data_IF_341285242473
#
_entry.id   IF_341285242473
#
_cell.length_a   1.000
_cell.length_b   1.000
_cell.length_c   1.000
_cell.angle_alpha   90.00
_cell.angle_beta   90.00
_cell.angle_gamma   90.00
#
_symmetry.space_group_name_H-M   'P 1'
#
loop_
_entity.id
_entity.type
_entity.pdbx_description
1 polymer ?
#
# COMPACT_ATOMS: atom_id res chain seq x y z
N UNK A 1 14.14 -7.28 -3.62
CA UNK A 1 13.97 -8.41 -4.09
C UNK A 1 14.97 -8.05 -5.29
N UNK A 2 16.21 -8.47 -6.11
CA UNK A 2 16.51 -8.13 -7.67
C UNK A 2 15.06 -8.12 -8.48
N UNK A 3 14.14 -7.97 -8.47
CA UNK A 3 13.27 -7.78 -8.95
C UNK A 3 12.56 -6.62 -9.56
N UNK A 4 13.27 -5.51 -8.74
CA UNK A 4 13.02 -4.08 -8.98
C UNK A 4 14.60 -3.53 -9.89
N UNK A 5 15.52 -4.24 -9.69
CA UNK A 5 16.79 -3.89 -10.12
C UNK A 5 16.58 -3.67 -11.83
N UNK A 6 15.70 -4.20 -12.67
CA UNK A 6 15.39 -3.64 -13.95
C UNK A 6 15.16 -1.84 -13.57
N UNK A 7 14.12 -1.94 -12.80
CA UNK A 7 13.80 -0.49 -12.57
C UNK A 7 14.68 0.41 -12.29
N UNK A 8 16.00 0.27 -11.88
CA UNK A 8 16.79 1.12 -11.22
C UNK A 8 17.80 0.97 -11.77
N UNK A 9 18.34 0.42 -12.88
CA UNK A 9 19.19 0.33 -14.14
C UNK A 9 18.52 1.07 -15.66
N UNK A 10 17.48 1.16 -16.07
CA UNK A 10 16.75 1.34 -16.88
C UNK A 10 15.60 2.21 -16.43
N UNK A 11 15.38 4.10 -15.90
CA UNK A 11 14.41 4.29 -16.05
C UNK A 11 13.44 4.88 -17.21
N UNK A 12 14.43 4.69 -18.00
CA UNK A 12 13.83 4.86 -19.55
C UNK A 12 13.24 3.69 -20.33
N UNK A 13 12.83 2.71 -20.15
CA UNK A 13 12.35 1.20 -20.50
C UNK A 13 10.87 1.52 -19.86
N UNK A 14 10.62 2.58 -19.66
CA UNK A 14 8.75 2.55 -19.14
C UNK A 14 8.64 1.90 -17.52
N UNK A 15 7.55 2.92 -17.40
CA UNK A 15 6.74 2.13 -15.99
C UNK A 15 6.39 0.67 -16.13
N UNK A 16 7.21 -0.15 -16.02
CA UNK A 16 6.78 -1.75 -15.42
C UNK A 16 6.56 -1.61 -14.00
N UNK A 17 5.50 -1.62 -13.98
CA UNK A 17 4.59 -1.47 -12.87
C UNK A 17 5.29 -3.48 -12.32
N UNK A 18 6.24 -3.04 -10.94
CA UNK A 18 6.61 -4.40 -10.24
C UNK A 18 5.44 -5.79 -10.39
N UNK A 19 6.23 -6.51 -10.91
CA UNK A 19 5.28 -8.06 -11.17
C UNK A 19 4.44 -7.97 -9.22
N UNK A 20 5.31 -7.83 -8.09
CA UNK A 20 4.87 -7.98 -6.58
C UNK A 20 3.96 -7.10 -6.76
N UNK A 21 3.73 -5.70 -6.91
CA UNK A 21 2.75 -4.76 -7.04
C UNK A 21 1.74 -4.87 -7.32
N UNK A 22 1.45 -5.79 -8.20
CA UNK A 22 0.71 -6.12 -9.52
C UNK A 22 0.11 -7.39 -8.64
N UNK A 23 0.60 -7.94 -8.37
CA UNK A 23 -0.05 -9.19 -7.26
C UNK A 23 -0.94 -8.70 -6.14
N UNK A 24 -0.39 -8.05 -5.35
CA UNK A 24 -0.75 -7.07 -4.48
C UNK A 24 -2.00 -6.13 -4.93
N UNK A 25 -1.68 -5.31 -5.85
CA UNK A 25 -3.31 -4.83 -6.02
C UNK A 25 -4.22 -5.88 -6.08
N UNK A 26 -4.15 -6.44 -7.46
CA UNK A 26 -5.42 -7.66 -7.55
C UNK A 26 -5.94 -8.52 -6.40
N UNK A 27 -4.73 -8.79 -5.42
CA UNK A 27 -5.39 -9.41 -4.11
C UNK A 27 -6.05 -8.71 -3.66
N UNK A 28 -5.92 -7.49 -3.18
CA UNK A 28 -6.40 -5.93 -2.34
C UNK A 28 -7.85 -5.90 -3.15
N UNK A 29 -8.31 -5.33 -4.89
CA UNK A 29 -9.23 -5.69 -5.23
C UNK A 29 -10.05 -6.95 -4.80
N UNK A 30 -9.68 -8.14 -5.23
CA UNK A 30 -10.58 -9.59 -4.90
C UNK A 30 -10.81 -8.95 -3.50
N UNK A 31 -10.37 -8.88 -2.47
CA UNK A 31 -10.84 -8.25 -1.03
C UNK A 31 -11.61 -7.28 -0.87
N UNK A 32 -11.61 -6.09 -2.16
CA UNK A 32 -12.65 -4.87 -1.51
C UNK A 32 -13.83 -5.39 -2.02
N UNK A 33 -14.03 -6.25 -2.96
CA UNK A 33 -14.88 -7.33 -3.84
C UNK A 33 -15.59 -8.27 -2.69
N UNK A 34 -14.38 -8.84 -2.26
CA UNK A 34 -15.16 -10.00 -0.75
C UNK A 34 -15.43 -9.68 -0.22
N UNK A 35 -15.60 -8.22 0.41
CA UNK A 35 -16.18 -7.48 1.34
C UNK A 35 -16.80 -6.23 1.03
N UNK A 36 -17.62 -6.41 0.05
CA UNK A 36 -18.58 -5.57 -0.49
C UNK A 36 -18.23 -4.30 -0.28
N UNK A 37 -17.27 -3.42 -0.53
CA UNK A 37 -17.28 -2.11 -0.09
C UNK A 37 -17.73 -1.28 -1.37
N UNK A 38 -17.36 -1.63 -2.52
CA UNK A 38 -18.33 -1.56 -3.34
C UNK A 38 -19.80 -0.67 -3.24
N UNK A 39 -20.50 -2.00 -2.35
CA UNK A 39 -21.98 -1.61 -2.16
C UNK A 39 -22.02 -0.56 -0.79
N UNK A 40 -20.73 -0.69 -0.29
CA UNK A 40 -20.63 0.31 0.80
C UNK A 40 -20.81 1.99 0.33
N UNK A 41 -19.55 1.82 -0.75
CA UNK A 41 -19.31 2.58 -1.70
C UNK A 41 -20.42 3.85 -2.18
N UNK A 42 -21.34 2.48 -2.65
CA UNK A 42 -23.00 3.08 -3.19
C UNK A 42 -23.78 3.57 -2.24
N UNK A 43 -23.84 3.26 -1.10
CA UNK A 43 -24.89 3.46 0.25
C UNK A 43 -24.01 4.75 0.51
N UNK A 44 -23.11 5.35 0.51
CA UNK A 44 -22.52 6.57 0.93
C UNK A 44 -22.41 7.60 0.16
N UNK A 45 -22.65 7.29 -1.10
CA UNK A 45 -23.10 8.09 -2.22
C UNK A 45 -24.59 8.03 -2.17
N UNK A 46 -25.65 7.57 -2.06
CA UNK A 46 -27.21 7.44 -1.73
C UNK A 46 -27.05 8.66 -0.58
N UNK A 47 -26.68 8.32 0.41
CA UNK A 47 -26.64 9.16 1.75
C UNK A 47 -26.35 10.38 1.41
N UNK A 48 -25.28 10.38 0.71
CA UNK A 48 -24.62 12.45 0.28
C UNK A 48 -25.58 13.01 -0.34
N UNK A 49 -26.90 12.29 -1.06
CA UNK A 49 -27.61 13.21 -1.23
C UNK A 49 -28.90 13.67 -0.47
N UNK A 50 -29.27 13.06 0.67
CA UNK A 50 -29.83 13.20 1.60
C UNK A 50 -29.38 14.24 2.61
N UNK A 51 -27.34 14.18 3.00
CA UNK A 51 -26.75 14.97 3.49
C UNK A 51 -26.38 16.56 3.10
N UNK A 52 -26.64 16.95 1.48
CA UNK A 52 -26.15 18.00 0.65
C UNK A 52 -26.94 17.66 -0.06
N UNK A 53 -28.24 18.53 0.40
CA UNK A 53 -29.19 18.64 -1.04
C UNK A 53 -29.17 19.62 -1.69
N UNK A 54 -29.46 19.78 -2.99
CA UNK A 54 -28.91 20.13 -3.95
C UNK A 54 -29.21 21.99 -3.87
N UNK A 55 -30.01 22.59 -3.41
CA UNK A 55 -30.53 23.49 -2.96
C UNK A 55 -29.64 24.76 -1.92
N UNK A 56 -28.57 23.64 -1.08
CA UNK A 56 -28.18 24.11 -0.06
C UNK A 56 -26.05 24.15 -0.46
N UNK A 57 -25.52 24.46 -1.39
CA UNK A 57 -24.27 24.51 -2.01
C UNK A 57 -23.49 25.10 -1.18
N UNK A 58 -23.48 25.38 0.31
CA UNK A 58 -22.21 26.01 0.65
C UNK A 58 -21.41 24.88 0.95
N UNK A 59 -20.25 24.64 0.26
CA UNK A 59 -19.15 23.42 0.70
C UNK A 59 -18.39 24.01 1.53
N UNK A 60 -18.18 23.88 2.68
CA UNK A 60 -17.25 24.10 3.57
C UNK A 60 -15.61 23.70 2.71
N UNK A 61 -14.86 24.76 2.55
CA UNK A 61 -13.62 24.64 2.08
C UNK A 61 -12.78 23.74 3.40
N UNK A 62 -13.10 23.68 4.28
CA UNK A 62 -12.55 22.89 5.46
C UNK A 62 -12.48 21.47 4.67
N UNK A 63 -13.33 20.64 4.59
CA UNK A 63 -13.20 19.20 3.88
C UNK A 63 -12.57 18.88 2.89
N UNK A 64 -12.05 19.72 2.17
CA UNK A 64 -11.22 19.81 1.10
C UNK A 64 -10.10 19.68 1.67
N UNK A 65 -9.48 20.09 2.70
CA UNK A 65 -7.96 20.42 3.69
C UNK A 65 -8.06 18.94 4.45
N UNK A 66 -9.14 18.58 4.60
CA UNK A 66 -9.22 17.42 5.33
C UNK A 66 -9.30 16.02 4.46
N UNK A 67 -9.58 15.87 2.92
CA UNK A 67 -9.23 15.19 2.33
C UNK A 67 -7.87 15.40 1.93
N UNK A 68 -6.93 16.31 2.14
CA UNK A 68 -5.69 16.29 1.80
C UNK A 68 -5.05 15.31 2.85
N UNK A 69 -5.66 15.81 4.08
CA UNK A 69 -5.04 15.45 5.06
C UNK A 69 -4.92 13.93 5.21
N UNK A 70 -6.34 13.20 4.53
CA UNK A 70 -6.32 11.88 4.99
C UNK A 70 -5.28 10.99 3.73
N UNK A 71 -4.54 11.71 2.49
CA UNK A 71 -3.82 11.29 1.98
C UNK A 71 -2.68 10.55 2.96
N UNK A 72 -2.12 10.73 4.08
CA UNK A 72 -1.02 10.42 4.77
C UNK A 72 -1.16 9.23 4.96
N UNK A 73 -2.45 8.46 5.26
CA UNK A 73 -2.91 6.88 5.44
C UNK A 73 -2.40 6.22 4.42
N UNK A 74 -2.05 6.57 3.13
CA UNK A 74 -1.45 6.12 1.68
C UNK A 74 0.17 5.80 2.81
N UNK A 75 0.64 6.58 3.07
CA UNK A 75 2.13 6.05 3.45
C UNK A 75 2.41 5.28 4.98
N UNK A 76 0.94 6.12 5.96
CA UNK A 76 0.96 4.92 6.93
C UNK A 76 0.82 3.66 7.24
N UNK A 77 0.06 2.94 5.83
CA UNK A 77 -0.19 1.87 5.30
C UNK A 77 0.43 1.30 4.94
N UNK A 78 1.57 2.27 4.16
CA UNK A 78 2.31 1.47 2.91
C UNK A 78 3.44 0.85 3.67
N UNK A 79 3.79 1.87 4.42
CA UNK A 79 5.20 1.77 5.41
C UNK A 79 4.67 0.51 5.90
N UNK A 80 3.73 0.60 6.77
CA UNK A 80 3.64 -0.51 8.02
C UNK A 80 3.33 -1.69 7.80
N UNK A 81 2.96 -1.81 6.58
CA UNK A 81 2.81 -3.37 5.89
C UNK A 81 4.57 -3.55 4.71
N UNK A 82 4.78 -2.59 4.89
CA UNK A 82 6.40 -3.07 4.35
C UNK A 82 7.24 -3.13 5.59
N UNK A 83 7.29 -2.84 6.79
CA UNK A 83 8.03 -2.38 7.50
C UNK A 83 8.85 -3.99 7.81
N UNK A 84 7.94 -5.05 7.63
CA UNK A 84 8.87 -6.62 8.82
C UNK A 84 10.02 -6.69 7.42
N UNK A 85 9.07 -6.83 5.71
CA UNK A 85 10.42 -7.16 4.64
C UNK A 85 10.75 -6.06 4.87
N UNK A 86 11.20 -4.81 5.12
CA UNK A 86 12.02 -3.63 4.58
C UNK A 86 13.32 -3.95 6.04
N UNK A 87 12.75 -4.11 6.82
CA UNK A 87 13.85 -4.36 7.84
C UNK A 87 14.41 -5.97 7.59
N UNK A 88 13.66 -6.76 7.77
CA UNK A 88 14.27 -8.41 7.00
C UNK A 88 15.47 -8.34 6.20
N UNK A 89 15.23 -7.43 5.02
CA UNK A 89 15.99 -7.15 3.82
C UNK A 89 17.03 -6.12 3.75
N UNK A 90 16.86 -5.05 5.20
CA UNK A 90 17.79 -4.22 5.33
C UNK A 90 18.97 -5.01 5.96
N UNK A 91 18.64 -5.41 6.60
CA UNK A 91 19.44 -6.92 7.65
C UNK A 91 20.13 -7.78 6.90
N UNK A 92 19.75 -8.53 6.02
CA UNK A 92 20.33 -9.19 5.14
C UNK A 92 21.24 -8.39 4.63
N UNK A 93 21.23 -7.29 3.22
CA UNK A 93 21.99 -5.87 3.04
C UNK A 93 23.01 -6.19 3.77
N UNK A 94 22.95 -5.43 4.89
CA UNK A 94 23.86 -5.13 6.29
C UNK A 94 25.02 -6.24 6.43
N UNK A 95 24.16 -7.56 6.33
CA UNK A 95 25.11 -8.71 6.64
C UNK A 95 25.99 -9.05 5.76
N UNK A 96 25.37 -9.15 4.41
CA UNK A 96 26.07 -9.45 3.20
C UNK A 96 27.53 -8.40 2.49
N UNK A 97 26.83 -7.07 3.04
CA UNK A 97 28.41 -5.84 3.45
C UNK A 97 28.88 -5.95 3.85
N UNK A 98 29.10 -6.65 5.08
CA UNK A 98 29.84 -6.86 6.37
C UNK A 98 30.71 -7.96 5.53
N UNK A 99 30.37 -9.25 4.72
CA UNK A 99 30.59 -10.50 4.47
C UNK A 99 31.82 -10.45 3.52
N UNK A 100 31.56 -9.47 2.59
CA UNK A 100 32.15 -8.76 1.03
C UNK A 100 33.34 -8.38 1.70
N UNK A 101 33.51 -7.74 3.10
CA UNK A 101 34.85 -6.70 3.78
C UNK A 101 35.32 -8.49 4.28
N UNK A 102 34.94 -9.44 4.38
CA UNK A 102 35.71 -10.65 5.47
C UNK A 102 36.26 -11.94 3.69
N UNK A 103 35.85 -11.83 2.71
CA UNK A 103 35.88 -12.84 1.71
C UNK A 103 35.43 -11.63 0.52
N UNK A 104 36.44 -10.60 -0.19
CA UNK A 104 35.89 -10.15 -1.47
C UNK A 104 36.18 -11.00 -2.66
N UNK A 105 36.33 -12.21 -2.62
CA UNK A 105 35.99 -13.00 -3.40
C UNK A 105 35.05 -13.36 -3.82
N UNK A 106 33.80 -13.56 -2.81
CA UNK A 106 32.83 -13.78 -2.86
C UNK A 106 31.60 -12.46 -3.32
N UNK A 107 31.81 -12.50 -5.00
CA UNK A 107 30.68 -11.30 -4.88
C UNK A 107 29.75 -10.88 -4.63
N UNK A 108 29.08 -10.26 -3.47
CA UNK A 108 27.62 -9.94 -3.60
C UNK A 108 26.49 -10.28 -4.28
N UNK A 109 26.72 -9.86 -5.86
CA UNK A 109 25.66 -10.40 -6.77
C UNK A 109 26.07 -11.43 -7.29
N UNK A 110 26.57 -12.40 -6.92
CA UNK A 110 26.98 -14.12 -7.19
C UNK A 110 25.97 -14.70 -6.11
N UNK A 111 25.77 -14.36 -4.79
CA UNK A 111 25.25 -14.93 -3.30
C UNK A 111 24.18 -14.29 -2.68
N UNK A 112 24.14 -12.70 -2.93
CA UNK A 112 22.90 -11.85 -2.14
C UNK A 112 21.78 -12.23 -3.35
N UNK A 113 21.73 -11.88 -4.47
CA UNK A 113 20.86 -11.98 -5.56
C UNK A 113 19.94 -13.34 -5.51
N UNK A 114 20.50 -14.50 -5.36
CA UNK A 114 19.59 -15.42 -4.98
C UNK A 114 19.03 -15.49 -3.95
N UNK A 115 19.68 -15.44 -3.03
CA UNK A 115 19.67 -15.32 -1.33
C UNK A 115 18.58 -14.57 -1.12
N UNK A 116 18.20 -13.21 -1.48
CA UNK A 116 17.25 -12.14 -1.31
C UNK A 116 16.03 -12.14 -1.93
N UNK A 117 16.27 -13.58 -3.18
CA UNK A 117 15.45 -13.57 -4.36
C UNK A 117 14.25 -15.09 -3.23
N UNK A 118 14.82 -16.09 -3.15
CA UNK A 118 14.36 -17.10 -2.00
C UNK A 118 13.57 -16.38 -1.13
N UNK A 119 14.05 -15.69 -0.29
CA UNK A 119 13.52 -15.14 1.21
C UNK A 119 12.38 -14.49 0.47
N UNK A 120 12.12 -13.71 -0.31
CA UNK A 120 11.24 -13.17 -0.53
C UNK A 120 10.08 -14.29 -1.28
N UNK A 121 10.38 -15.00 -2.36
CA UNK A 121 9.64 -16.08 -2.20
C UNK A 121 8.96 -16.86 -0.97
N UNK A 122 9.76 -17.15 -0.29
CA UNK A 122 9.80 -17.47 0.77
C UNK A 122 8.58 -16.47 1.89
N UNK A 123 8.68 -15.01 1.79
CA UNK A 123 7.65 -14.34 2.27
C UNK A 123 6.45 -14.06 1.86
N UNK A 124 6.21 -14.75 0.67
CA UNK A 124 5.36 -13.76 -0.13
C UNK A 124 3.84 -14.60 0.43
N UNK A 125 3.56 -16.07 0.92
CA UNK A 125 2.76 -16.60 1.17
C UNK A 125 2.30 -15.87 2.96
N UNK A 126 3.25 -15.59 3.30
CA UNK A 126 3.26 -14.83 4.88
C UNK A 126 2.48 -13.62 4.74
N UNK A 127 2.73 -13.09 3.92
CA UNK A 127 1.83 -11.93 3.88
C UNK A 127 0.75 -11.69 3.48
N UNK A 128 0.44 -12.91 2.43
CA UNK A 128 -1.18 -13.21 2.37
C UNK A 128 -2.24 -13.27 3.43
N UNK A 129 -1.46 -13.46 4.68
CA UNK A 129 -2.16 -14.03 5.48
C UNK A 129 -2.08 -12.18 6.34
N UNK A 130 -1.24 -11.55 6.31
CA UNK A 130 -1.06 -10.38 6.98
C UNK A 130 -1.89 -9.59 6.22
N UNK A 131 -2.04 -9.55 4.76
CA UNK A 131 -2.96 -8.52 3.92
C UNK A 131 -4.59 -8.65 4.22
N UNK A 132 -5.18 -9.98 4.32
CA UNK A 132 -6.79 -10.00 4.69
C UNK A 132 -6.79 -9.36 5.79
N UNK A 133 -6.12 -9.47 7.19
CA UNK A 133 -6.05 -8.87 7.77
C UNK A 133 -6.08 -6.96 8.19
N UNK A 134 -4.84 -6.55 7.38
CA UNK A 134 -4.70 -5.55 7.71
C UNK A 134 -5.77 -4.71 6.56
N UNK A 135 -5.75 -5.56 5.21
CA UNK A 135 -7.10 -4.89 4.36
C UNK A 135 -8.62 -4.58 5.13
N UNK A 136 -9.10 -5.37 5.92
CA UNK A 136 -10.11 -5.18 6.79
C UNK A 136 -10.18 -4.12 7.12
N UNK A 137 -9.10 -3.46 8.13
CA UNK A 137 -8.76 -2.70 8.66
C UNK A 137 -8.26 -0.96 7.74
N UNK A 138 -8.03 -1.43 6.71
CA UNK A 138 -7.65 0.05 6.20
C UNK A 138 -8.83 0.77 5.23
N UNK A 139 -9.97 -0.17 4.96
CA UNK A 139 -11.25 -0.23 4.49
C UNK A 139 -11.99 0.57 5.33
N UNK A 140 -12.18 -0.33 6.70
CA UNK A 140 -12.93 0.36 7.80
C UNK A 140 -12.84 1.74 7.60
N UNK A 141 -11.20 1.94 8.12
CA UNK A 141 -10.96 3.29 8.46
C UNK A 141 -10.64 4.73 6.90
N UNK A 142 -10.78 4.02 5.80
CA UNK A 142 -11.11 4.45 4.74
C UNK A 142 -12.74 4.92 4.57
N UNK A 143 -13.27 4.30 4.97
CA UNK A 143 -15.18 4.26 5.00
C UNK A 143 -15.10 5.49 6.37
N UNK A 144 -14.91 5.21 7.24
CA UNK A 144 -15.31 5.88 8.23
C UNK A 144 -14.85 7.31 7.68
N UNK A 145 -13.49 7.49 7.27
CA UNK A 145 -12.95 8.95 7.30
C UNK A 145 -13.78 9.47 5.78
N UNK A 146 -14.36 8.71 4.53
CA UNK A 146 -15.14 9.23 3.69
C UNK A 146 -16.50 9.79 4.89
N UNK A 147 -17.05 9.08 5.68
CA UNK A 147 -18.23 9.55 6.39
C UNK A 147 -18.40 11.08 7.03
N UNK A 148 -16.83 11.20 7.67
CA UNK A 148 -16.23 12.26 8.62
C UNK A 148 -16.38 13.38 7.46
N UNK A 149 -15.89 12.89 5.68
CA UNK A 149 -15.75 14.24 5.21
C UNK A 149 -17.15 14.29 4.58
N UNK A 150 -18.22 13.73 4.28
CA UNK A 150 -19.27 13.91 3.67
C UNK A 150 -20.06 14.90 4.82
N UNK A 151 -19.94 14.42 6.06
CA UNK A 151 -20.59 15.58 7.11
C UNK A 151 -20.18 16.41 7.31
N UNK A 152 -18.75 16.88 7.34
CA UNK A 152 -17.80 18.12 7.69
C UNK A 152 -18.31 18.93 6.45
N UNK A 153 -18.60 18.31 5.05
CA UNK A 153 -18.80 19.11 4.11
C UNK A 153 -20.49 19.22 3.83
N UNK A 154 -21.17 18.70 4.32
CA UNK A 154 -22.89 19.22 4.87
C UNK A 154 -22.68 20.12 6.06
N UNK A 155 -21.59 20.86 6.57
CA UNK A 155 -21.78 21.78 7.00
C UNK A 155 -22.31 21.01 8.61
N UNK A 156 -22.10 19.55 9.16
CA UNK A 156 -22.50 19.03 10.07
C UNK A 156 -21.05 18.48 10.81
#
# INVERSE_FOLDING_TARGET
>A
MGLSFALFVDPAAGPNMPNIARFFNLSLLLLFLSFDIHLWLLSLLADSFQLIPIQSISLNSQSFILVAQTAGIIFYYGLLLALPILTLLLIINISLGILNRMTPQLSIFVVGFPLTLLIGIYLLPLLTTIITKYAEKIFNDILSQLSLILLTLAGK
#
